data_IF_459532574883
#
_entry.id   IF_459532574883
#
_cell.length_a   1.000
_cell.length_b   1.000
_cell.length_c   1.000
_cell.angle_alpha   90.00
_cell.angle_beta   90.00
_cell.angle_gamma   90.00
#
_symmetry.space_group_name_H-M   'P 1'
#
loop_
_entity.id
_entity.type
_entity.pdbx_description
1 polymer ?
#
# COMPACT_ATOMS: atom_id res chain seq x y z
N UNK A 1 26.39 9.06 -15.87
CA UNK A 1 26.82 9.11 -14.56
C UNK A 1 26.33 9.92 -13.50
N UNK A 2 26.82 11.72 -13.97
CA UNK A 2 26.24 13.10 -13.05
C UNK A 2 25.26 13.28 -13.83
N UNK A 3 24.65 13.04 -15.37
CA UNK A 3 23.27 13.60 -15.50
C UNK A 3 22.11 12.93 -14.88
N UNK A 4 22.26 11.40 -14.71
CA UNK A 4 21.60 10.56 -13.70
C UNK A 4 21.27 11.17 -12.58
N UNK A 5 22.55 11.50 -11.72
CA UNK A 5 22.30 12.22 -10.23
C UNK A 5 21.56 13.38 -10.20
N UNK A 6 21.88 13.97 -11.19
CA UNK A 6 21.04 15.31 -11.38
C UNK A 6 20.04 16.03 -11.51
N UNK A 7 19.48 14.83 -12.85
CA UNK A 7 18.19 14.55 -12.75
C UNK A 7 17.53 14.09 -11.79
N UNK A 8 17.85 12.74 -11.04
CA UNK A 8 17.37 12.50 -9.87
C UNK A 8 17.30 13.71 -8.55
N UNK A 9 18.30 14.53 -8.35
CA UNK A 9 18.48 15.73 -7.32
C UNK A 9 17.20 17.08 -7.83
N UNK A 10 17.17 16.87 -9.26
CA UNK A 10 16.29 17.94 -9.71
C UNK A 10 14.75 17.21 -9.20
N UNK A 11 14.36 16.47 -9.69
CA UNK A 11 13.10 15.75 -9.73
C UNK A 11 12.64 15.53 -7.99
N UNK A 12 13.65 14.85 -7.01
CA UNK A 12 13.61 15.23 -5.55
C UNK A 12 13.42 16.61 -5.24
N UNK A 13 13.75 17.58 -5.45
CA UNK A 13 13.12 19.02 -5.21
C UNK A 13 11.80 19.09 -5.68
N UNK A 14 11.64 19.00 -7.11
CA UNK A 14 10.30 19.06 -7.43
C UNK A 14 9.31 18.48 -6.34
N UNK A 15 9.60 17.15 -5.85
CA UNK A 15 8.52 16.24 -4.99
C UNK A 15 8.54 16.96 -3.51
N UNK A 16 9.56 17.58 -3.06
CA UNK A 16 10.33 17.82 -1.89
C UNK A 16 9.04 19.39 -1.89
N UNK A 17 8.96 20.09 -2.86
CA UNK A 17 8.75 21.45 -3.09
C UNK A 17 6.82 21.00 -3.51
N UNK A 18 6.64 20.40 -3.99
CA UNK A 18 5.04 19.72 -3.99
C UNK A 18 4.41 19.45 -2.70
N UNK A 19 5.36 18.77 -2.02
CA UNK A 19 4.99 17.64 -1.13
C UNK A 19 4.53 18.75 0.34
N UNK A 20 5.72 20.28 0.68
CA UNK A 20 5.74 21.20 1.35
C UNK A 20 4.79 21.57 0.79
N UNK A 21 3.91 22.10 -0.54
CA UNK A 21 2.61 22.99 -1.07
C UNK A 21 1.60 22.30 -0.61
N UNK A 22 1.35 20.89 -1.00
CA UNK A 22 -0.02 20.25 -0.87
C UNK A 22 0.01 20.07 0.92
N UNK A 23 1.02 19.49 1.55
CA UNK A 23 0.56 19.08 3.25
C UNK A 23 0.57 20.73 3.59
N UNK A 24 1.31 21.68 3.15
CA UNK A 24 1.16 22.76 4.02
C UNK A 24 -0.03 23.65 3.50
N UNK A 25 -0.45 23.70 2.45
CA UNK A 25 -1.43 24.44 2.01
C UNK A 25 -2.63 23.71 2.95
N UNK A 26 -2.71 22.59 2.69
CA UNK A 26 -4.09 21.57 2.78
C UNK A 26 -3.94 21.03 4.83
N UNK A 27 -2.67 21.41 5.42
CA UNK A 27 -3.10 21.85 6.81
C UNK A 27 -3.69 22.71 7.11
N UNK A 28 -2.84 23.88 6.36
CA UNK A 28 -3.40 25.21 6.98
C UNK A 28 -4.74 25.58 6.70
N UNK A 29 -5.83 24.74 5.90
CA UNK A 29 -7.18 24.88 5.57
C UNK A 29 -7.80 24.05 6.91
N UNK A 30 -6.97 23.10 7.06
CA UNK A 30 -7.70 22.14 8.33
C UNK A 30 -7.55 23.38 9.58
N UNK A 31 -6.76 23.74 9.70
CA UNK A 31 -6.35 24.45 11.23
C UNK A 31 -7.12 25.54 10.70
N UNK A 32 -7.44 26.42 9.74
CA UNK A 32 -8.39 27.15 9.96
C UNK A 32 -10.12 27.11 9.70
N UNK A 33 -10.39 25.98 9.53
CA UNK A 33 -11.57 25.12 9.95
C UNK A 33 -11.87 24.71 11.83
N UNK A 34 -10.56 24.25 12.28
CA UNK A 34 -10.92 23.75 13.78
C UNK A 34 -10.95 25.40 14.45
N UNK A 35 -9.96 26.25 13.92
CA UNK A 35 -9.84 27.75 14.78
C UNK A 35 -11.41 28.32 14.42
N UNK A 36 -12.16 28.28 13.38
CA UNK A 36 -13.58 28.85 12.89
C UNK A 36 -14.68 27.94 13.71
N UNK A 37 -14.25 27.05 14.04
CA UNK A 37 -15.18 26.12 15.19
C UNK A 37 -14.90 26.25 16.81
N UNK A 38 -13.65 26.87 16.82
CA UNK A 38 -12.99 27.10 17.98
C UNK A 38 -13.38 28.53 18.61
N UNK A 39 -14.02 29.44 17.98
CA UNK A 39 -13.93 30.83 18.33
C UNK A 39 -14.62 31.88 19.11
N UNK A 40 -14.85 30.92 20.10
CA UNK A 40 -15.00 30.72 21.16
C UNK A 40 -13.88 30.92 22.49
N UNK A 41 -12.74 30.32 22.22
CA UNK A 41 -11.84 30.54 23.13
C UNK A 41 -10.50 31.07 22.68
N UNK A 42 -9.93 31.71 23.05
CA UNK A 42 -8.84 32.75 22.56
C UNK A 42 -7.21 31.19 22.79
N UNK A 43 -6.61 31.97 21.03
CA UNK A 43 -5.27 32.65 21.89
C UNK A 43 -4.01 31.44 22.01
N UNK A 44 -3.31 31.53 21.04
CA UNK A 44 -2.02 31.37 20.90
C UNK A 44 -1.26 31.02 19.69
N UNK A 45 -0.71 31.96 18.64
CA UNK A 45 -0.28 31.83 17.29
C UNK A 45 0.95 31.49 17.69
N UNK A 46 1.20 30.14 17.82
CA UNK A 46 2.94 29.89 17.88
C UNK A 46 4.01 30.24 16.99
N UNK A 47 4.99 30.84 17.18
CA UNK A 47 5.51 30.89 15.62
C UNK A 47 6.16 29.27 14.58
N UNK A 48 5.37 29.27 13.79
CA UNK A 48 5.41 28.18 12.94
C UNK A 48 7.09 27.99 12.59
N UNK A 49 7.44 27.10 12.83
CA UNK A 49 8.72 26.97 12.08
C UNK A 49 9.01 26.61 10.40
N UNK A 50 9.54 27.45 9.74
CA UNK A 50 9.27 26.92 8.47
C UNK A 50 10.63 26.04 7.82
N UNK A 51 9.86 24.35 8.27
CA UNK A 51 10.13 23.34 8.46
C UNK A 51 10.49 22.89 6.72
N UNK A 52 10.09 23.72 5.40
CA UNK A 52 9.58 23.76 4.08
C UNK A 52 11.17 23.32 3.76
N UNK A 53 12.40 23.76 3.99
CA UNK A 53 13.88 23.70 3.59
C UNK A 53 14.07 22.34 3.82
N UNK A 54 13.78 21.51 4.90
CA UNK A 54 14.50 20.51 5.83
C UNK A 54 13.31 19.26 5.14
N UNK A 55 11.72 19.36 4.51
CA UNK A 55 11.15 18.69 3.89
C UNK A 55 12.21 18.55 2.58
N UNK A 56 12.23 19.68 1.51
CA UNK A 56 12.74 20.27 0.59
C UNK A 56 14.29 18.82 0.59
N UNK A 57 15.38 19.38 1.28
CA UNK A 57 16.10 18.81 1.80
C UNK A 57 16.48 16.93 1.78
N UNK A 58 15.46 16.46 2.56
CA UNK A 58 15.07 15.22 2.97
C UNK A 58 14.66 14.28 1.51
N UNK A 59 13.66 15.39 0.69
CA UNK A 59 13.11 14.37 -0.72
C UNK A 59 14.35 14.61 -1.54
N UNK A 60 15.21 15.37 -1.90
CA UNK A 60 16.29 15.09 -2.40
C UNK A 60 17.31 14.01 -2.17
N UNK A 61 17.50 13.81 -1.12
CA UNK A 61 18.34 12.89 -0.28
C UNK A 61 17.96 11.23 -0.93
N UNK A 62 16.51 11.37 -0.36
CA UNK A 62 15.68 10.07 -0.58
C UNK A 62 15.90 9.41 -2.05
N UNK A 63 15.50 10.60 -2.83
CA UNK A 63 15.11 10.45 -3.95
C UNK A 63 16.14 10.40 -5.01
N UNK A 64 17.30 10.86 -4.42
CA UNK A 64 18.73 10.33 -4.79
C UNK A 64 19.13 9.19 -4.79
N UNK A 65 19.46 8.92 -3.02
CA UNK A 65 19.40 7.44 -2.45
C UNK A 65 18.69 6.57 -3.48
N UNK A 66 17.76 6.42 -4.01
CA UNK A 66 16.60 5.36 -4.49
C UNK A 66 17.36 5.41 -5.79
N UNK A 67 17.47 6.40 -6.60
CA UNK A 67 17.95 6.31 -7.79
C UNK A 67 19.35 5.51 -7.93
N UNK A 68 20.21 5.85 -6.90
CA UNK A 68 21.62 5.00 -6.62
C UNK A 68 21.09 3.62 -6.56
N UNK A 69 19.97 3.31 -5.66
CA UNK A 69 20.32 1.43 -5.23
C UNK A 69 19.63 1.14 -6.41
N UNK A 70 17.97 1.61 -6.97
CA UNK A 70 17.42 1.04 -8.30
C UNK A 70 18.30 1.13 -9.87
N UNK A 71 18.68 2.31 -10.07
CA UNK A 71 19.29 2.25 -11.19
C UNK A 71 20.63 1.83 -11.06
N UNK A 72 21.45 2.24 -10.34
CA UNK A 72 23.13 2.16 -10.45
C UNK A 72 23.41 0.99 -9.75
N UNK A 73 23.11 0.80 -8.62
CA UNK A 73 23.55 -0.73 -7.71
C UNK A 73 22.51 -1.76 -8.40
N UNK A 74 21.91 -1.60 -9.05
CA UNK A 74 20.67 -2.98 -9.56
C UNK A 74 20.34 -4.01 -8.93
N UNK A 75 20.07 -3.14 -7.30
CA UNK A 75 19.90 -3.74 -5.61
C UNK A 75 18.45 -4.78 -6.16
N UNK A 76 17.44 -4.30 -6.80
CA UNK A 76 16.27 -4.79 -6.86
C UNK A 76 16.48 -6.17 -7.93
N UNK A 77 17.00 -5.93 -9.12
CA UNK A 77 17.16 -6.69 -10.55
C UNK A 77 17.72 -8.08 -9.68
N UNK A 78 17.07 -8.97 -10.60
CA UNK A 78 17.00 -10.47 -10.34
C UNK A 78 18.74 -10.92 -11.14
N UNK A 79 18.93 -11.82 -10.19
CA UNK A 79 20.59 -12.19 -10.56
C UNK A 79 20.16 -13.54 -11.11
N UNK A 80 20.97 -13.59 -12.33
CA UNK A 80 21.30 -15.41 -13.33
C UNK A 80 21.92 -16.16 -12.17
N UNK A 81 22.23 -17.00 -12.74
CA UNK A 81 23.17 -18.25 -12.11
C UNK A 81 24.75 -17.59 -11.83
N UNK A 82 24.91 -16.96 -12.15
CA UNK A 82 26.46 -16.30 -12.29
C UNK A 82 26.39 -15.17 -10.93
N UNK A 83 25.34 -14.87 -10.83
CA UNK A 83 25.04 -13.75 -9.94
C UNK A 83 25.14 -12.54 -10.50
N UNK A 84 25.20 -12.52 -11.63
CA UNK A 84 25.35 -11.00 -12.45
C UNK A 84 24.06 -10.33 -12.79
N UNK A 85 23.06 -9.39 -12.48
CA UNK A 85 22.32 -8.63 -12.79
C UNK A 85 21.61 -8.86 -13.97
N UNK A 86 20.31 -9.07 -14.19
CA UNK A 86 19.61 -9.79 -15.38
C UNK A 86 19.40 -8.40 -16.12
N UNK A 87 20.17 -8.45 -17.57
CA UNK A 87 19.98 -6.73 -18.60
C UNK A 87 18.26 -6.32 -18.56
N UNK A 88 17.93 -5.44 -18.29
CA UNK A 88 16.97 -4.97 -18.33
C UNK A 88 17.36 -3.62 -19.14
N UNK A 89 16.66 -2.50 -20.14
CA UNK A 89 16.55 -1.55 -20.59
C UNK A 89 16.53 -0.17 -19.47
N UNK A 90 17.58 0.28 -19.78
CA UNK A 90 17.77 1.85 -18.80
C UNK A 90 16.86 2.75 -18.60
N UNK A 91 15.24 2.55 -19.98
CA UNK A 91 13.99 2.93 -19.53
C UNK A 91 13.18 2.23 -18.67
N UNK A 92 13.31 0.85 -18.70
CA UNK A 92 12.15 0.38 -17.75
C UNK A 92 12.90 0.65 -16.15
N UNK A 93 14.82 0.58 -15.93
CA UNK A 93 14.91 0.77 -14.93
C UNK A 93 14.72 2.09 -14.40
N UNK A 94 14.69 3.20 -14.89
CA UNK A 94 14.65 4.91 -14.63
C UNK A 94 12.64 4.69 -14.46
N UNK A 95 12.56 3.98 -15.58
CA UNK A 95 10.78 4.28 -15.09
C UNK A 95 10.47 3.97 -13.53
N UNK A 96 10.80 2.68 -13.50
CA UNK A 96 10.35 1.90 -12.30
C UNK A 96 10.91 2.81 -11.11
N UNK A 97 11.79 3.28 -11.14
CA UNK A 97 12.56 4.24 -9.85
C UNK A 97 11.84 5.57 -10.13
N UNK A 98 11.57 6.10 -11.19
CA UNK A 98 10.31 7.40 -11.02
C UNK A 98 9.17 6.54 -10.16
N UNK A 99 8.22 5.51 -10.79
CA UNK A 99 7.21 5.07 -9.84
C UNK A 99 7.40 4.68 -8.72
N UNK A 100 8.42 4.28 -8.35
CA UNK A 100 8.99 4.36 -7.04
C UNK A 100 8.82 4.82 -6.03
N UNK A 101 9.86 6.24 -6.86
CA UNK A 101 9.74 7.83 -6.16
C UNK A 101 8.29 8.79 -5.68
N UNK A 102 7.46 8.32 -6.76
CA UNK A 102 6.12 8.81 -6.76
C UNK A 102 5.14 8.27 -5.85
N UNK A 103 5.51 6.86 -5.51
CA UNK A 103 4.56 5.91 -4.87
C UNK A 103 4.96 6.06 -3.20
N UNK A 104 6.33 5.92 -3.39
CA UNK A 104 7.18 7.10 -1.41
C UNK A 104 6.57 8.34 -1.59
N UNK A 105 6.15 9.08 -2.57
CA UNK A 105 5.74 10.29 -2.20
C UNK A 105 4.29 10.31 -1.67
N UNK A 106 3.34 9.60 -1.90
CA UNK A 106 2.14 9.33 -1.88
C UNK A 106 1.92 9.02 -0.86
N UNK A 107 2.99 8.53 -0.56
CA UNK A 107 2.89 6.98 0.83
C UNK A 107 3.73 8.34 1.56
N UNK A 108 4.50 8.78 1.71
CA UNK A 108 4.60 9.80 2.84
C UNK A 108 3.92 10.90 3.05
N UNK A 109 2.85 11.38 2.01
CA UNK A 109 2.00 12.10 2.71
C UNK A 109 0.72 11.46 2.88
N UNK A 110 0.57 10.39 2.93
CA UNK A 110 -0.62 9.43 3.55
C UNK A 110 0.09 9.63 5.27
N UNK A 111 1.03 9.19 5.10
CA UNK A 111 1.59 9.00 6.68
C UNK A 111 1.85 9.95 7.79
N UNK A 112 1.80 11.03 6.54
CA UNK A 112 1.79 12.58 7.48
C UNK A 112 0.77 12.63 7.81
N UNK A 113 -0.18 12.89 7.10
CA UNK A 113 -1.95 13.08 7.35
C UNK A 113 -1.97 12.49 8.91
N UNK A 114 -1.93 10.99 8.29
CA UNK A 114 -2.44 9.93 9.39
C UNK A 114 -2.11 10.16 10.79
N UNK A 115 -0.06 10.42 11.17
CA UNK A 115 -0.12 10.54 12.11
C UNK A 115 -0.95 11.79 12.72
N UNK A 116 -0.87 12.81 12.56
CA UNK A 116 -1.90 14.32 12.60
C UNK A 116 -3.08 14.29 13.14
N UNK A 117 -4.03 13.27 12.06
CA UNK A 117 -5.45 13.68 11.72
C UNK A 117 -5.55 12.30 11.93
N UNK A 118 -5.19 11.21 12.05
CA UNK A 118 -5.69 9.99 12.26
C UNK A 118 -6.50 9.21 10.77
N UNK A 119 -6.72 10.29 9.94
CA UNK A 119 -7.23 10.01 8.55
C UNK A 119 -6.26 9.63 7.48
N UNK A 120 -6.85 8.65 6.66
CA UNK A 120 -6.10 8.74 5.39
C UNK A 120 -7.03 9.10 4.45
N UNK A 121 -6.42 10.26 3.65
CA UNK A 121 -7.06 11.27 2.67
C UNK A 121 -7.87 10.14 1.70
N UNK A 122 -8.91 9.95 1.01
CA UNK A 122 -9.41 9.54 -0.31
C UNK A 122 -8.84 10.72 -1.59
N UNK A 123 -8.20 12.17 -1.55
CA UNK A 123 -8.10 12.71 -2.12
C UNK A 123 -6.37 12.06 -2.37
N UNK A 124 -5.72 11.81 -1.53
CA UNK A 124 -4.31 10.94 -2.19
C UNK A 124 -4.61 9.61 -2.70
N UNK A 125 -5.40 8.81 -2.18
CA UNK A 125 -5.74 6.92 -2.36
C UNK A 125 -6.12 6.95 -3.77
N UNK A 126 -6.93 7.84 -3.72
CA UNK A 126 -7.85 7.92 -5.22
C UNK A 126 -7.08 8.37 -6.63
N UNK A 127 -6.34 9.17 -6.31
CA UNK A 127 -5.66 9.89 -7.25
C UNK A 127 -4.54 8.52 -7.71
N UNK A 128 -3.85 8.45 -6.38
CA UNK A 128 -2.82 7.89 -6.40
C UNK A 128 -2.84 6.50 -6.93
N UNK A 129 -4.46 5.92 -6.37
CA UNK A 129 -4.42 4.51 -7.97
C UNK A 129 -4.81 4.51 -9.26
N UNK A 130 -5.30 5.75 -9.23
CA UNK A 130 -5.56 6.45 -11.25
C UNK A 130 -4.44 6.19 -11.45
N UNK A 131 -3.57 6.77 -10.94
CA UNK A 131 -2.05 7.49 -11.34
C UNK A 131 -0.97 5.75 -11.42
N UNK A 132 -1.36 4.66 -10.29
CA UNK A 132 -0.65 3.86 -10.44
C UNK A 132 -0.95 2.65 -11.76
N UNK A 133 -2.57 2.58 -12.34
CA UNK A 133 -3.25 2.04 -13.29
C UNK A 133 -2.50 2.87 -14.52
N UNK A 134 -2.46 4.21 -14.78
CA UNK A 134 -1.79 4.62 -15.89
C UNK A 134 -0.56 4.57 -16.38
N UNK A 135 -0.05 4.62 -15.11
CA UNK A 135 1.51 4.46 -15.03
C UNK A 135 2.15 2.68 -15.68
N UNK A 136 1.31 2.37 -14.90
CA UNK A 136 1.40 0.78 -15.35
C UNK A 136 1.07 0.80 -17.12
N UNK A 137 0.33 1.12 -17.25
CA UNK A 137 -0.40 1.21 -19.04
C UNK A 137 0.50 1.46 -19.74
N UNK A 138 1.15 2.85 -19.34
CA UNK A 138 2.33 3.36 -20.28
C UNK A 138 3.55 3.18 -20.19
N UNK A 139 3.98 2.36 -19.06
CA UNK A 139 5.12 1.26 -19.06
C UNK A 139 5.21 0.68 -18.32
N UNK A 140 5.04 -0.60 -19.32
CA UNK A 140 5.02 -1.71 -18.01
C UNK A 140 5.77 -2.53 -17.52
N UNK A 141 7.38 -1.99 -18.06
CA UNK A 141 8.55 -2.35 -17.04
C UNK A 141 8.67 -1.94 -16.13
N UNK A 142 8.07 -0.95 -15.43
CA UNK A 142 7.69 -0.28 -14.20
C UNK A 142 7.07 -1.16 -13.21
N UNK A 143 6.48 -2.21 -13.11
CA UNK A 143 6.21 -3.42 -12.19
C UNK A 143 7.71 -3.89 -11.89
N UNK A 144 7.43 -5.11 -10.48
CA UNK A 144 8.96 -4.97 -9.48
C UNK A 144 9.11 -6.07 -11.01
N UNK A 145 10.59 -6.24 -10.67
CA UNK A 145 11.41 -7.23 -11.37
C UNK A 145 11.23 -8.70 -10.97
N UNK A 146 11.15 -9.28 -12.28
CA UNK A 146 11.49 -11.13 -11.79
C UNK A 146 12.13 -11.45 -12.77
N UNK A 147 12.53 -13.05 -12.64
CA UNK A 147 13.57 -13.75 -13.62
C UNK A 147 12.28 -14.25 -13.76
N UNK A 148 12.16 -14.51 -15.32
CA UNK A 148 11.36 -15.93 -15.91
C UNK A 148 12.37 -16.95 -16.18
N UNK A 149 12.20 -18.28 -16.18
CA UNK A 149 12.84 -19.33 -16.10
C UNK A 149 11.81 -19.66 -17.26
N UNK A 150 12.82 -19.86 -18.67
CA UNK A 150 12.66 -20.61 -20.12
C UNK A 150 13.14 -22.24 -19.79
N UNK A 151 12.48 -22.86 -19.73
CA UNK A 151 12.66 -24.28 -20.18
C UNK A 151 13.12 -24.34 -21.88
N UNK A 152 14.10 -25.49 -21.49
CA UNK A 152 14.50 -25.83 -22.63
C UNK A 152 15.15 -27.66 -22.99
N UNK A 153 14.61 -27.94 -23.79
CA UNK A 153 14.50 -29.28 -24.53
C UNK A 153 15.95 -29.85 -24.09
N UNK A 154 17.00 -29.12 -24.04
CA UNK A 154 18.49 -30.05 -24.38
C UNK A 154 19.47 -28.84 -23.79
N UNK A 155 18.77 -27.96 -22.71
CA UNK A 155 19.91 -27.39 -22.05
C UNK A 155 19.17 -26.50 -20.61
N UNK A 156 20.35 -26.10 -19.91
CA UNK A 156 19.54 -25.96 -18.52
C UNK A 156 18.60 -24.74 -18.77
N UNK A 157 17.78 -24.56 -17.80
CA UNK A 157 17.04 -23.21 -17.80
C UNK A 157 17.60 -22.30 -18.08
N UNK A 158 16.94 -21.33 -18.90
CA UNK A 158 17.51 -19.84 -18.67
C UNK A 158 16.71 -18.89 -18.27
N UNK A 159 17.16 -17.73 -17.06
CA UNK A 159 16.90 -17.15 -16.72
C UNK A 159 16.45 -15.79 -17.13
N UNK A 160 15.20 -15.56 -17.93
CA UNK A 160 15.27 -14.08 -18.67
C UNK A 160 14.81 -12.94 -17.75
N UNK A 161 15.18 -11.49 -18.16
CA UNK A 161 14.41 -10.41 -17.36
C UNK A 161 12.84 -10.60 -17.73
N UNK A 162 12.31 -10.48 -16.76
CA UNK A 162 10.59 -9.98 -16.97
C UNK A 162 10.26 -9.08 -15.32
N UNK A 163 8.81 -8.75 -15.63
CA UNK A 163 8.35 -7.96 -14.40
C UNK A 163 7.49 -9.05 -14.14
N UNK A 164 6.67 -8.79 -12.62
CA UNK A 164 5.43 -9.43 -12.21
C UNK A 164 4.29 -8.97 -12.46
N UNK A 165 3.94 -10.01 -13.36
CA UNK A 165 2.01 -9.82 -13.46
C UNK A 165 1.46 -10.62 -12.76
N UNK A 166 -0.08 -10.21 -12.83
CA UNK A 166 -1.37 -10.83 -11.88
C UNK A 166 -0.98 -12.58 -11.70
N UNK A 167 -0.61 -12.95 -12.65
CA UNK A 167 -0.28 -14.47 -12.74
C UNK A 167 1.38 -15.26 -13.48
N UNK A 168 2.13 -14.54 -12.51
CA UNK A 168 3.55 -14.70 -13.33
C UNK A 168 4.45 -13.65 -13.52
N UNK A 169 5.83 -14.10 -13.84
CA UNK A 169 6.47 -12.93 -15.29
C UNK A 169 5.76 -12.75 -16.46
N UNK A 170 5.37 -11.45 -17.15
CA UNK A 170 4.06 -10.67 -16.85
C UNK A 170 4.73 -10.85 -18.92
N UNK A 171 5.57 -10.86 -19.44
CA UNK A 171 6.15 -11.02 -20.48
C UNK A 171 6.07 -12.65 -21.13
N UNK A 172 6.76 -13.51 -20.21
CA UNK A 172 6.10 -14.88 -20.52
C UNK A 172 4.81 -15.17 -20.67
N UNK A 173 3.81 -14.86 -19.71
CA UNK A 173 2.67 -15.44 -19.24
C UNK A 173 1.95 -15.06 -20.71
N UNK A 174 2.50 -13.50 -21.28
CA UNK A 174 1.64 -13.11 -22.35
C UNK A 174 1.97 -13.84 -23.74
N UNK A 175 2.96 -14.06 -23.61
CA UNK A 175 3.81 -15.29 -24.75
C UNK A 175 2.89 -16.38 -24.81
N UNK A 176 2.52 -17.36 -23.74
CA UNK A 176 2.45 -18.11 -23.52
C UNK A 176 0.65 -18.62 -23.37
N UNK A 177 0.19 -18.00 -22.69
CA UNK A 177 -1.27 -17.31 -23.28
C UNK A 177 -2.22 -17.47 -24.31
N UNK A 178 -1.15 -16.46 -25.56
CA UNK A 178 -2.00 -15.72 -26.55
C UNK A 178 -2.31 -14.49 -26.39
N UNK A 179 -3.31 -14.41 -27.60
CA UNK A 179 -4.07 -13.38 -27.27
C UNK A 179 -5.70 -13.33 -26.22
N UNK A 180 -5.72 -14.47 -25.56
CA UNK A 180 -6.71 -14.50 -24.62
C UNK A 180 -6.72 -13.08 -23.56
N UNK A 181 -5.63 -12.70 -23.28
CA UNK A 181 -5.55 -11.46 -22.26
C UNK A 181 -5.42 -10.46 -22.91
N UNK A 182 -4.69 -10.29 -23.74
CA UNK A 182 -4.00 -9.25 -24.93
C UNK A 182 -5.48 -8.09 -25.46
N UNK A 183 -6.55 -9.08 -25.98
CA UNK A 183 -7.60 -8.67 -26.93
C UNK A 183 -9.01 -9.61 -26.56
N UNK A 184 -8.86 -10.57 -25.55
CA UNK A 184 -10.35 -11.28 -25.29
C UNK A 184 -11.49 -10.38 -24.49
N UNK A 185 -12.94 -10.58 -24.61
CA UNK A 185 -13.48 -9.75 -23.92
C UNK A 185 -13.82 -9.71 -22.89
N UNK A 186 -13.53 -10.98 -22.16
CA UNK A 186 -13.52 -11.68 -20.90
C UNK A 186 -12.68 -10.80 -20.22
N UNK A 187 -11.24 -10.50 -20.65
CA UNK A 187 -10.38 -9.50 -19.72
C UNK A 187 -10.43 -8.18 -19.51
N UNK A 188 -12.09 -7.55 -20.41
CA UNK A 188 -12.06 -6.42 -20.48
C UNK A 188 -13.66 -6.48 -19.53
N UNK A 189 -14.32 -6.86 -19.43
CA UNK A 189 -15.18 -7.52 -18.89
C UNK A 189 -14.75 -7.09 -17.12
N UNK A 190 -14.04 -8.31 -17.27
CA UNK A 190 -13.10 -8.91 -15.49
C UNK A 190 -12.45 -7.20 -15.20
N UNK A 191 -12.04 -6.30 -15.98
CA UNK A 191 -11.23 -5.09 -15.72
C UNK A 191 -12.29 -4.26 -15.16
N UNK A 192 -13.38 -4.70 -16.31
CA UNK A 192 -14.09 -3.07 -16.04
C UNK A 192 -15.14 -3.46 -14.31
N UNK A 193 -15.50 -4.62 -14.30
CA UNK A 193 -15.90 -4.86 -13.09
C UNK A 193 -15.40 -5.09 -11.83
N UNK A 194 -13.98 -5.57 -11.74
CA UNK A 194 -12.97 -4.93 -10.60
C UNK A 194 -12.63 -3.25 -10.56
N UNK A 195 -12.81 -2.57 -11.76
CA UNK A 195 -12.84 -1.19 -11.46
C UNK A 195 -14.40 -0.86 -10.63
N UNK A 196 -15.25 -1.73 -11.35
CA UNK A 196 -16.52 -1.27 -10.70
C UNK A 196 -16.70 -1.41 -9.05
N UNK A 197 -16.18 -2.59 -8.73
CA UNK A 197 -15.86 -2.77 -7.29
C UNK A 197 -15.24 -2.07 -6.73
N UNK A 198 -13.89 -1.99 -6.86
CA UNK A 198 -13.35 -1.13 -6.03
C UNK A 198 -13.85 0.17 -6.04
N UNK A 199 -14.15 0.86 -6.92
CA UNK A 199 -14.81 2.44 -7.42
C UNK A 199 -15.99 2.54 -6.32
N UNK A 200 -16.96 1.35 -6.40
CA UNK A 200 -17.84 1.18 -5.30
C UNK A 200 -17.65 1.73 -4.13
N UNK A 201 -16.55 0.38 -3.53
CA UNK A 201 -16.53 0.40 -1.92
C UNK A 201 -15.27 2.03 -1.54
N UNK A 202 -14.53 2.02 -2.78
CA UNK A 202 -13.50 3.04 -2.36
C UNK A 202 -13.77 4.41 -2.35
N UNK A 203 -14.54 4.63 -3.07
CA UNK A 203 -15.50 6.13 -3.13
C UNK A 203 -16.82 5.68 -2.61
N UNK A 204 -17.62 4.88 -2.05
CA UNK A 204 -18.88 4.66 -1.62
C UNK A 204 -19.09 6.14 -0.73
N UNK A 205 -20.98 6.30 -0.82
CA UNK A 205 -20.79 7.28 0.36
C UNK A 205 -20.75 6.00 1.23
N UNK A 206 -20.16 6.97 2.74
CA UNK A 206 -19.93 6.41 4.09
C UNK A 206 -21.28 5.68 4.33
N UNK A 207 -21.02 4.49 4.72
CA UNK A 207 -22.20 3.71 4.60
C UNK A 207 -22.04 3.72 6.64
N UNK A 208 -22.25 4.75 6.89
CA UNK A 208 -21.99 4.86 8.45
C UNK A 208 -21.02 6.38 8.52
N UNK A 209 -20.91 7.35 8.63
CA UNK A 209 -20.81 8.36 9.38
C UNK A 209 -21.82 8.79 10.08
N UNK A 210 -22.51 8.28 11.13
CA UNK A 210 -22.90 8.92 12.42
C UNK A 210 -23.24 10.51 12.03
N UNK A 211 -24.71 10.31 11.95
CA UNK A 211 -25.14 11.35 12.37
C UNK A 211 -26.27 10.60 13.27
N UNK A 212 -25.36 9.95 14.12
CA UNK A 212 -25.56 9.27 15.56
C UNK A 212 -25.66 11.16 16.72
N UNK A 213 -26.86 11.20 17.59
CA UNK A 213 -26.99 12.23 18.36
C UNK A 213 -25.32 11.97 19.43
N UNK A 214 -24.69 13.12 19.59
CA UNK A 214 -23.78 13.11 20.27
C UNK A 214 -23.68 12.66 21.70
N UNK A 215 -23.15 11.39 21.72
CA UNK A 215 -22.87 10.43 22.80
C UNK A 215 -21.71 11.05 23.44
N UNK A 216 -21.44 11.81 24.47
CA UNK A 216 -20.80 11.70 25.65
C UNK A 216 -19.14 12.04 25.25
N UNK A 217 -18.84 13.01 25.71
CA UNK A 217 -17.75 13.70 26.32
C UNK A 217 -16.44 12.80 26.45
N UNK A 218 -15.63 12.87 25.23
CA UNK A 218 -14.34 12.35 25.24
C UNK A 218 -14.25 12.15 24.05
N UNK A 219 -14.48 12.16 23.26
CA UNK A 219 -14.55 11.60 21.71
C UNK A 219 -14.02 13.16 20.88
N UNK A 220 -12.68 13.41 20.33
CA UNK A 220 -12.67 14.52 19.56
C UNK A 220 -12.61 14.07 18.11
N UNK A 221 -14.06 15.05 17.83
CA UNK A 221 -14.56 15.04 16.41
C UNK A 221 -13.44 15.29 15.44
N UNK A 222 -12.99 14.61 14.51
CA UNK A 222 -12.18 14.99 13.55
C UNK A 222 -12.68 15.73 12.75
N UNK A 223 -12.48 16.98 12.86
CA UNK A 223 -12.95 18.35 11.84
C UNK A 223 -12.05 17.91 10.68
N UNK A 224 -12.14 17.04 10.30
CA UNK A 224 -10.99 16.73 8.81
C UNK A 224 -12.49 17.41 7.50
N UNK A 225 -11.71 18.54 6.63
CA UNK A 225 -12.47 18.52 5.45
C UNK A 225 -12.93 18.07 4.56
N UNK A 226 -14.55 17.82 4.66
CA UNK A 226 -15.21 16.77 3.71
C UNK A 226 -14.60 16.82 2.57
N UNK A 227 -14.80 14.92 2.10
CA UNK A 227 -13.69 14.88 0.55
C UNK A 227 -14.73 15.87 -0.38
N UNK A 228 -13.92 16.22 -1.44
CA UNK A 228 -14.13 16.98 -2.56
C UNK A 228 -15.28 16.20 -3.25
N UNK A 229 -16.48 16.84 -3.35
CA UNK A 229 -17.88 16.40 -4.27
C UNK A 229 -17.76 15.53 -5.45
N UNK A 230 -16.93 14.90 -5.68
CA UNK A 230 -16.16 13.95 -7.03
C UNK A 230 -18.02 13.95 -7.81
N UNK A 231 -17.64 13.82 -9.45
CA UNK A 231 -19.07 13.27 -9.69
C UNK A 231 -18.82 12.20 -10.15
N UNK A 232 -19.33 10.99 -9.10
CA UNK A 232 -18.92 9.73 -9.13
C UNK A 232 -18.98 9.22 -10.39
N UNK A 233 -20.45 9.48 -10.97
CA UNK A 233 -20.80 8.36 -11.96
C UNK A 233 -20.23 8.47 -12.92
N UNK A 234 -19.83 9.84 -13.10
CA UNK A 234 -18.77 10.13 -14.44
C UNK A 234 -17.65 9.91 -14.53
N UNK A 235 -16.58 10.02 -13.30
CA UNK A 235 -15.73 9.28 -13.08
C UNK A 235 -15.54 7.61 -13.39
N UNK A 236 -16.61 7.51 -12.89
CA UNK A 236 -16.49 5.48 -13.16
C UNK A 236 -17.02 5.22 -14.36
N UNK A 237 -17.78 6.08 -15.40
CA UNK A 237 -17.59 5.94 -16.75
C UNK A 237 -16.79 6.27 -17.47
N UNK A 238 -15.94 7.40 -17.33
CA UNK A 238 -14.63 7.67 -17.97
C UNK A 238 -13.76 6.50 -17.36
N UNK A 239 -13.57 6.03 -16.34
CA UNK A 239 -13.02 4.49 -16.14
C UNK A 239 -13.53 3.78 -16.92
N UNK A 240 -14.28 3.64 -17.08
CA UNK A 240 -14.49 2.56 -17.89
C UNK A 240 -13.96 2.74 -19.61
N UNK A 241 -14.33 3.55 -19.81
CA UNK A 241 -14.05 4.27 -21.35
C UNK A 241 -12.59 4.39 -21.40
N UNK A 242 -11.71 4.41 -20.45
CA UNK A 242 -10.48 4.43 -20.05
C UNK A 242 -9.54 3.10 -20.39
N UNK A 243 -10.66 2.22 -19.68
CA UNK A 243 -10.62 0.65 -19.53
C UNK A 243 -10.95 -0.28 -20.84
N UNK A 244 -11.82 0.44 -21.89
CA UNK A 244 -11.93 -0.04 -22.63
C UNK A 244 -11.19 0.46 -23.83
N UNK A 245 -10.59 1.60 -24.04
CA UNK A 245 -9.93 2.50 -24.70
C UNK A 245 -8.16 1.58 -24.50
N UNK A 246 -7.37 1.38 -23.27
CA UNK A 246 -6.19 0.73 -23.52
C UNK A 246 -6.28 -0.93 -23.75
N UNK A 247 -7.66 -1.50 -23.63
CA UNK A 247 -8.13 -2.85 -23.95
C UNK A 247 -7.83 -2.64 -25.49
N UNK A 248 -8.68 -1.97 -26.04
CA UNK A 248 -8.54 -1.93 -27.61
C UNK A 248 -7.29 -1.83 -28.20
N UNK A 249 -6.41 -1.23 -27.46
CA UNK A 249 -4.84 -1.24 -27.86
C UNK A 249 -3.74 -2.55 -27.14
N UNK A 250 -4.30 -3.24 -26.48
CA UNK A 250 -4.54 -4.49 -25.87
C UNK A 250 -2.46 -4.80 -25.57
N UNK A 251 -2.56 -6.00 -25.54
CA UNK A 251 -0.89 -6.57 -25.41
C UNK A 251 -0.25 -6.42 -23.91
N UNK A 252 1.16 -6.20 -23.67
CA UNK A 252 1.37 -6.28 -22.16
C UNK A 252 1.21 -4.94 -21.84
N UNK A 253 0.80 -4.02 -22.21
CA UNK A 253 0.03 -2.38 -21.37
C UNK A 253 -0.86 -2.69 -20.77
N UNK A 254 -2.21 -3.40 -21.52
CA UNK A 254 -2.96 -3.54 -20.57
C UNK A 254 -3.12 -4.57 -19.77
N UNK A 255 -2.19 -5.94 -19.64
CA UNK A 255 -1.72 -6.87 -18.36
C UNK A 255 -1.15 -6.19 -17.35
N UNK A 256 -0.52 -5.45 -17.90
CA UNK A 256 0.33 -4.47 -16.58
C UNK A 256 -1.01 -3.94 -15.74
N UNK A 257 -1.46 -3.13 -16.60
CA UNK A 257 -2.57 -2.43 -15.97
C UNK A 257 -3.54 -3.11 -15.17
N UNK A 258 -3.84 -4.16 -15.87
CA UNK A 258 -4.66 -5.58 -15.28
C UNK A 258 -4.29 -6.11 -14.42
N UNK A 259 -2.89 -6.46 -14.09
CA UNK A 259 -2.07 -6.42 -12.86
C UNK A 259 -2.44 -5.44 -11.75
N UNK A 260 -2.40 -4.09 -11.98
CA UNK A 260 -2.44 -2.92 -10.99
C UNK A 260 -3.99 -3.10 -10.21
N UNK A 261 -5.07 -3.11 -11.64
CA UNK A 261 -6.57 -3.88 -10.86
C UNK A 261 -6.41 -4.54 -9.90
N UNK A 262 -5.97 -5.82 -10.73
CA UNK A 262 -6.23 -7.48 -9.39
C UNK A 262 -5.46 -7.17 -8.08
N UNK A 263 -4.35 -6.26 -8.30
CA UNK A 263 -3.86 -5.56 -6.66
C UNK A 263 -4.33 -4.97 -6.12
N UNK A 264 -5.21 -3.51 -6.73
CA UNK A 264 -6.12 -3.21 -6.05
C UNK A 264 -7.12 -3.96 -5.10
N UNK A 265 -7.87 -4.74 -5.80
CA UNK A 265 -8.59 -5.17 -5.03
C UNK A 265 -8.43 -6.64 -4.56
N UNK A 266 -7.22 -7.02 -4.80
CA UNK A 266 -7.07 -8.27 -3.84
C UNK A 266 -5.99 -7.36 -2.57
N UNK A 267 -5.74 -6.23 -2.43
CA UNK A 267 -4.83 -5.94 -1.28
C UNK A 267 -5.79 -4.92 -0.59
N UNK A 268 -6.85 -4.31 -1.17
CA UNK A 268 -8.06 -3.44 -0.82
C UNK A 268 -8.90 -4.76 -0.18
N UNK A 269 -9.10 -5.86 -0.28
CA UNK A 269 -10.11 -6.69 -0.14
C UNK A 269 -9.58 -7.56 0.81
N UNK A 270 -8.53 -8.05 1.05
CA UNK A 270 -7.84 -8.36 2.30
C UNK A 270 -7.63 -7.67 3.57
N UNK A 271 -7.32 -6.56 3.66
CA UNK A 271 -7.66 -5.19 4.33
C UNK A 271 -9.01 -5.34 5.13
N UNK A 272 -10.08 -5.28 3.85
CA UNK A 272 -11.69 -5.28 3.80
C UNK A 272 -12.15 -6.04 4.59
N UNK A 273 -11.15 -7.22 4.29
CA UNK A 273 -11.92 -8.43 4.87
C UNK A 273 -11.38 -8.69 6.27
N UNK A 274 -10.55 -8.46 6.66
CA UNK A 274 -9.92 -8.27 8.10
C UNK A 274 -10.49 -7.33 8.85
N UNK A 275 -11.02 -5.93 8.42
CA UNK A 275 -11.88 -5.50 9.21
C UNK A 275 -13.35 -5.50 9.15
N UNK A 276 -14.32 -6.78 8.03
CA UNK A 276 -15.03 -6.72 7.92
C UNK A 276 -15.26 -7.89 9.33
N UNK A 277 -14.74 -8.75 9.07
CA UNK A 277 -15.08 -10.09 10.16
C UNK A 277 -14.77 -9.01 11.81
N UNK A 278 -13.55 -8.80 11.87
CA UNK A 278 -13.03 -8.10 13.08
C UNK A 278 -14.42 -6.81 13.51
N UNK A 279 -15.22 -6.77 13.04
CA UNK A 279 -16.10 -5.54 13.13
C UNK A 279 -17.36 -6.37 13.22
N UNK A 280 -17.61 -7.26 12.75
CA UNK A 280 -18.98 -8.25 12.92
C UNK A 280 -18.48 -8.74 14.87
N UNK A 281 -17.13 -8.84 14.58
CA UNK A 281 -16.42 -9.32 16.05
C UNK A 281 -17.06 -8.81 17.10
N UNK A 282 -16.67 -7.71 17.09
CA UNK A 282 -16.62 -6.46 18.21
C UNK A 282 -17.91 -5.64 18.40
N UNK A 283 -18.93 -6.07 17.23
CA UNK A 283 -20.60 -5.00 17.12
C UNK A 283 -19.98 -4.21 16.86
N UNK A 284 -18.66 -3.22 16.60
CA UNK A 284 -18.71 -1.60 16.01
C UNK A 284 -17.50 -2.01 15.30
N UNK A 285 -17.56 -0.60 14.14
CA UNK A 285 -16.04 -0.65 13.63
C UNK A 285 -15.31 -0.71 13.83
N UNK A 286 -13.99 -1.61 13.60
CA UNK A 286 -12.92 -2.15 14.42
C UNK A 286 -11.90 -1.35 13.25
N UNK A 287 -12.09 -0.86 12.23
CA UNK A 287 -11.31 -0.17 11.49
C UNK A 287 -11.46 0.79 10.48
N UNK A 288 -10.89 1.64 10.20
CA UNK A 288 -10.88 2.84 9.47
C UNK A 288 -10.95 2.59 7.68
N UNK A 289 -11.93 3.28 6.67
CA UNK A 289 -12.22 2.76 5.54
C UNK A 289 -10.82 3.08 4.52
N UNK A 290 -9.76 4.05 5.33
CA UNK A 290 -8.23 4.95 4.88
C UNK A 290 -7.78 3.58 4.67
N UNK A 291 -7.77 2.78 5.51
CA UNK A 291 -6.40 1.45 5.10
C UNK A 291 -6.76 0.55 3.92
N UNK A 292 -7.71 0.66 3.88
CA UNK A 292 -8.15 -0.03 2.75
C UNK A 292 -8.12 0.79 1.37
N UNK A 293 -8.43 1.53 1.13
CA UNK A 293 -8.35 2.68 -0.06
C UNK A 293 -6.49 2.37 -0.22
N UNK A 294 -6.12 2.86 0.80
CA UNK A 294 -4.60 3.12 0.75
C UNK A 294 -3.77 1.56 0.29
N UNK A 295 -4.32 0.26 0.67
CA UNK A 295 -3.76 -0.78 0.60
C UNK A 295 -3.88 -1.11 -1.09
N UNK A 296 -5.23 -0.46 -1.36
CA UNK A 296 -5.74 -0.81 -2.83
C UNK A 296 -4.58 0.34 -3.64
N UNK A 297 -4.58 1.75 -3.48
CA UNK A 297 -3.59 2.39 -3.92
C UNK A 297 -2.21 1.65 -4.30
N UNK A 298 -1.83 1.20 -3.60
CA UNK A 298 -0.19 0.25 -3.23
C UNK A 298 -0.31 -0.94 -4.62
N UNK A 299 -1.69 -1.69 -4.14
CA UNK A 299 -1.90 -2.90 -5.04
C UNK A 299 -2.14 -2.34 -6.63
N UNK A 300 -2.65 -1.03 -6.86
CA UNK A 300 -2.07 -0.75 -8.19
C UNK A 300 -0.92 -0.18 -8.68
N UNK A 301 -0.03 0.13 -7.85
CA UNK A 301 1.38 0.34 -8.10
C UNK A 301 1.92 -0.90 -8.36
N UNK A 302 2.37 -1.90 -7.40
CA UNK A 302 2.81 -3.07 -7.32
C UNK A 302 2.51 -4.57 -7.24
N UNK A 303 1.43 -4.51 -7.75
CA UNK A 303 0.67 -5.78 -8.29
C UNK A 303 -0.02 -6.07 -6.79
N UNK A 304 -0.58 -7.51 -7.03
CA UNK A 304 -1.33 -7.88 -5.63
C UNK A 304 -0.33 -8.99 -5.01
N UNK A 305 0.79 -9.66 -5.66
CA UNK A 305 1.96 -10.43 -4.60
C UNK A 305 2.72 -9.77 -3.54
N UNK A 306 3.22 -8.22 -4.31
CA UNK A 306 3.93 -7.49 -3.23
C UNK A 306 2.91 -6.97 -2.41
N UNK A 307 1.73 -6.36 -2.83
CA UNK A 307 1.35 -6.13 -1.96
C UNK A 307 0.33 -6.83 -0.70
N UNK A 308 0.14 -8.29 -1.06
CA UNK A 308 0.21 -9.02 0.23
C UNK A 308 1.20 -8.86 1.29
N UNK A 309 2.67 -9.39 0.72
CA UNK A 309 3.80 -9.16 1.60
C UNK A 309 3.82 -8.05 2.24
N UNK A 310 2.78 -6.73 1.53
CA UNK A 310 3.57 -5.40 1.92
C UNK A 310 2.41 -5.92 3.17
N UNK A 311 1.37 -6.04 3.09
CA UNK A 311 0.16 -5.94 4.13
C UNK A 311 0.94 -6.49 4.78
N UNK A 312 1.49 -8.08 5.09
CA UNK A 312 2.20 -8.93 5.62
C UNK A 312 3.20 -8.22 7.18
N UNK A 313 3.99 -7.64 5.93
CA UNK A 313 5.34 -6.96 6.97
C UNK A 313 4.59 -5.79 8.03
N UNK A 314 3.08 -4.98 6.89
CA UNK A 314 3.08 -3.36 7.50
C UNK A 314 2.16 -4.09 8.95
N UNK A 315 1.55 -5.48 9.16
CA UNK A 315 0.96 -6.09 10.30
C UNK A 315 2.18 -5.79 11.82
N UNK A 316 3.53 -6.86 10.53
CA UNK A 316 4.59 -6.77 11.54
C UNK A 316 5.24 -5.83 12.20
N UNK A 317 5.16 -4.63 11.95
CA UNK A 317 5.46 -3.43 11.85
C UNK A 317 4.57 -2.62 12.79
N UNK A 318 3.55 -2.93 12.42
CA UNK A 318 1.98 -2.64 13.61
C UNK A 318 2.05 -2.80 14.80
N UNK A 319 2.22 -4.47 14.94
CA UNK A 319 2.73 -5.28 16.01
C UNK A 319 4.09 -4.45 16.67
N UNK A 320 5.15 -4.49 16.31
CA UNK A 320 6.15 -3.61 16.83
C UNK A 320 6.11 -2.38 17.16
N UNK A 321 5.29 -1.44 16.82
CA UNK A 321 4.87 0.19 16.90
C UNK A 321 4.01 0.23 18.44
N UNK A 322 2.83 -1.16 18.09
CA UNK A 322 1.71 -1.06 19.25
C UNK A 322 2.65 -1.18 20.72
N UNK A 323 3.43 -2.39 20.35
CA UNK A 323 4.10 -3.15 21.68
C UNK A 323 5.01 -1.50 22.31
N UNK A 324 5.70 -0.82 21.69
CA UNK A 324 6.97 0.16 21.64
C UNK A 324 6.21 1.52 22.27
N UNK A 325 4.79 2.01 21.61
CA UNK A 325 3.82 2.90 22.22
C UNK A 325 3.13 2.19 23.31
N UNK A 326 2.68 1.19 23.87
CA UNK A 326 1.98 1.10 24.99
C UNK A 326 3.15 1.14 26.38
N UNK A 327 4.01 0.62 26.08
CA UNK A 327 5.32 0.58 26.76
C UNK A 327 5.84 2.14 27.10
N UNK A 328 5.64 3.15 26.40
CA UNK A 328 6.03 4.52 26.43
C UNK A 328 5.06 5.48 27.03
N UNK A 329 4.18 5.05 26.08
CA UNK A 329 3.16 6.59 26.50
C UNK A 329 1.55 6.11 26.93
N UNK A 330 1.08 4.84 26.93
CA UNK A 330 -0.51 3.92 27.40
C UNK A 330 -1.19 4.62 26.57
N UNK A 331 -1.63 4.91 25.77
CA UNK A 331 -2.68 5.45 24.78
C UNK A 331 -2.68 4.07 24.00
N UNK A 332 -4.27 4.11 24.28
CA UNK A 332 -4.88 2.89 23.27
C UNK A 332 -4.79 2.90 21.38
N UNK A 333 -4.87 4.34 20.93
CA UNK A 333 -5.62 4.13 19.50
C UNK A 333 -4.05 4.66 18.80
N UNK A 334 -3.50 3.62 18.11
CA UNK A 334 -2.88 3.99 16.79
C UNK A 334 -3.22 4.04 15.22
N UNK A 335 -2.78 4.72 14.84
CA UNK A 335 -2.66 5.04 13.38
C UNK A 335 -2.33 3.51 12.63
N UNK A 336 -3.19 3.02 12.06
CA UNK A 336 -2.59 1.45 11.45
C UNK A 336 -1.69 2.03 9.93
N UNK A 337 -2.40 2.94 9.45
CA UNK A 337 -1.62 3.55 7.85
C UNK A 337 -0.21 3.89 7.81
N UNK A 338 1.01 4.34 9.19
CA UNK A 338 2.05 4.23 8.27
C UNK A 338 2.69 2.33 8.64
N UNK A 339 2.29 2.06 9.32
CA UNK A 339 2.73 0.51 9.68
C UNK A 339 2.43 -0.42 7.72
N UNK A 340 1.33 -0.14 7.35
CA UNK A 340 1.13 -0.42 5.96
C UNK A 340 2.35 0.48 4.99
N UNK A 341 2.24 1.62 5.31
CA UNK A 341 3.30 2.48 4.54
C UNK A 341 4.77 1.94 4.47
N UNK A 342 5.32 1.88 5.52
CA UNK A 342 6.54 0.75 6.08
C UNK A 342 6.25 -0.49 5.31
N UNK A 343 5.37 -1.25 5.70
CA UNK A 343 5.71 -2.22 5.08
C UNK A 343 5.74 -2.54 3.08
N UNK A 344 5.02 -1.89 2.90
CA UNK A 344 5.24 -1.33 1.77
C UNK A 344 6.65 -0.32 1.15
N UNK A 345 6.82 0.55 1.69
CA UNK A 345 8.59 0.29 1.93
C UNK A 345 9.73 -0.35 1.99
N UNK A 346 9.15 -1.54 3.03
CA UNK A 346 10.36 -2.65 2.80
C UNK A 346 9.92 -3.58 1.87
N UNK A 347 8.91 -3.88 1.37
CA UNK A 347 8.11 -4.63 0.01
C UNK A 347 9.57 -3.89 -1.16
N UNK A 348 9.31 -2.54 -1.39
CA UNK A 348 9.81 -2.40 -2.58
C UNK A 348 11.22 -2.26 -2.58
N UNK A 349 11.69 -2.03 -1.63
CA UNK A 349 13.17 -1.51 -1.26
C UNK A 349 13.76 -2.98 -1.00
N UNK A 350 13.36 -4.11 -0.56
CA UNK A 350 13.98 -5.54 -0.60
C UNK A 350 12.95 -6.69 -1.37
N UNK A 351 12.99 -6.09 -2.46
CA UNK A 351 12.15 -7.23 -3.25
C UNK A 351 12.90 -8.16 -3.54
N UNK A 352 14.04 -8.29 -4.01
CA UNK A 352 14.78 -9.11 -4.74
C UNK A 352 14.90 -10.20 -3.61
N UNK A 353 15.57 -10.10 -2.33
CA UNK A 353 15.42 -11.07 -1.66
C UNK A 353 14.12 -11.61 -0.64
N UNK A 354 13.19 -10.99 -0.74
CA UNK A 354 12.21 -11.20 -0.22
C UNK A 354 11.03 -11.77 -1.30
N UNK A 355 11.06 -11.38 -2.63
CA UNK A 355 10.61 -12.57 -4.21
C UNK A 355 11.19 -13.83 -3.54
N UNK A 356 12.90 -14.14 -3.99
CA UNK A 356 13.61 -15.21 -3.76
C UNK A 356 12.61 -16.63 -2.31
N UNK A 357 12.62 -15.48 -1.40
CA UNK A 357 11.70 -16.56 -0.01
C UNK A 357 10.19 -16.61 -0.43
N UNK A 358 9.81 -15.88 -1.11
CA UNK A 358 8.43 -16.10 -0.96
C UNK A 358 8.33 -16.47 -1.97
N UNK A 359 8.39 -16.08 -3.32
CA UNK A 359 7.86 -16.94 -4.65
C UNK A 359 6.93 -18.34 -4.79
N UNK A 360 7.69 -19.38 -4.13
CA UNK A 360 7.16 -20.41 -4.26
C UNK A 360 5.11 -20.21 -3.08
N UNK A 361 5.43 -19.54 -2.34
CA UNK A 361 4.13 -19.57 -1.78
C UNK A 361 3.12 -18.83 -2.82
N UNK A 362 3.49 -17.98 -3.89
CA UNK A 362 2.35 -17.38 -4.71
C UNK A 362 2.22 -18.24 -5.73
N UNK A 363 3.20 -19.59 -5.88
CA UNK A 363 2.81 -20.74 -7.02
C UNK A 363 1.86 -20.93 -6.19
N UNK A 364 1.75 -21.72 -5.55
CA UNK A 364 0.24 -22.22 -4.96
C UNK A 364 -0.50 -21.42 -4.26
N UNK A 365 -1.50 -20.79 -5.06
CA UNK A 365 -2.73 -19.58 -5.00
C UNK A 365 -3.36 -20.20 -4.24
N UNK A 366 -3.81 -20.97 -4.34
CA UNK A 366 -4.81 -21.99 -3.84
C UNK A 366 -4.69 -22.07 -1.92
N UNK A 367 -3.66 -22.53 -1.47
CA UNK A 367 -3.22 -22.05 -0.19
C UNK A 367 -2.70 -21.16 0.18
N UNK A 368 -2.74 -20.42 -0.43
CA UNK A 368 -1.79 -18.79 0.22
C UNK A 368 -3.18 -17.91 0.55
N UNK A 369 -4.44 -18.39 -0.70
CA UNK A 369 -5.88 -17.98 -0.24
C UNK A 369 -6.04 -18.40 1.14
N UNK A 370 -6.04 -20.20 1.49
CA UNK A 370 -6.55 -20.56 2.43
C UNK A 370 -5.66 -20.03 3.43
N UNK A 371 -4.87 -19.79 3.73
CA UNK A 371 -4.10 -18.85 4.73
C UNK A 371 -4.16 -17.65 5.07
N UNK A 372 -4.83 -17.20 3.98
CA UNK A 372 -5.41 -15.03 4.07
C UNK A 372 -6.85 -15.71 4.88
N UNK A 373 -7.51 -16.47 4.30
CA UNK A 373 -8.87 -16.73 5.19
C UNK A 373 -8.35 -17.01 6.41
N UNK A 374 -7.59 -18.32 6.54
CA UNK A 374 -7.69 -18.77 7.97
C UNK A 374 -7.14 -17.20 8.94
N UNK A 375 -5.92 -16.66 8.43
CA UNK A 375 -5.95 -15.46 9.49
C UNK A 375 -7.29 -14.57 9.46
N UNK A 376 -7.74 -14.17 8.34
CA UNK A 376 -8.68 -13.29 8.86
C UNK A 376 -10.06 -13.76 9.26
N UNK A 377 -10.25 -14.90 9.73
CA UNK A 377 -11.26 -15.82 10.16
C UNK A 377 -11.17 -16.28 11.60
N UNK A 378 -9.27 -16.70 11.91
CA UNK A 378 -8.86 -16.57 13.05
C UNK A 378 -8.89 -15.03 13.31
N UNK A 379 -8.29 -13.92 12.88
CA UNK A 379 -8.46 -13.00 14.05
C UNK A 379 -10.05 -12.63 14.50
N UNK A 380 -11.17 -13.17 13.35
CA UNK A 380 -12.52 -12.49 13.72
C UNK A 380 -13.39 -13.09 14.94
N UNK A 381 -12.66 -14.57 15.18
CA UNK A 381 -12.79 -15.46 16.10
C UNK A 381 -12.25 -15.37 17.49
N UNK A 382 -10.66 -14.77 17.55
CA UNK A 382 -9.93 -14.52 18.49
C UNK A 382 -10.53 -13.07 19.16
N UNK A 383 -11.06 -12.18 18.50
CA UNK A 383 -11.74 -10.80 19.21
C UNK A 383 -13.35 -10.97 19.57
N UNK A 384 -13.69 -12.20 18.72
CA UNK A 384 -15.45 -12.36 19.20
C UNK A 384 -15.33 -13.15 20.61
N UNK A 385 -14.36 -14.25 20.75
CA UNK A 385 -14.09 -14.71 21.94
C UNK A 385 -13.70 -14.04 22.97
N UNK A 386 -12.42 -12.66 23.02
CA UNK A 386 -12.38 -11.76 23.73
C UNK A 386 -13.71 -11.26 23.99
N UNK A 387 -14.16 -10.49 22.89
CA UNK A 387 -15.34 -9.50 23.08
C UNK A 387 -16.50 -10.45 24.23
N UNK A 388 -16.40 -11.70 24.12
CA UNK A 388 -17.62 -12.37 25.03
C UNK A 388 -16.98 -13.09 26.41
N UNK A 389 -16.24 -12.34 26.69
CA UNK A 389 -14.82 -13.17 28.13
C UNK A 389 -15.45 -11.40 29.27
N UNK A 390 -16.13 -12.34 30.37
CA UNK A 390 -16.35 -11.16 31.36
C UNK A 390 -14.91 -10.59 31.48
N UNK A 391 -14.94 -9.27 32.52
CA UNK A 391 -13.67 -8.48 32.66
C UNK A 391 -12.83 -8.99 33.72
N UNK A 392 -12.74 -9.89 34.83
CA UNK A 392 -11.99 -11.01 34.92
C UNK A 392 -10.89 -11.85 34.45
N UNK A 393 -11.97 -12.56 33.15
CA UNK A 393 -11.29 -13.66 32.89
C UNK A 393 -10.56 -12.84 31.39
N UNK A 394 -10.62 -11.42 31.15
CA UNK A 394 -9.91 -10.60 30.54
C UNK A 394 -8.30 -10.68 30.65
N UNK A 395 -8.48 -10.15 32.06
CA UNK A 395 -7.36 -9.67 32.86
C UNK A 395 -6.25 -11.31 33.23
N UNK A 396 -7.25 -12.26 33.12
CA UNK A 396 -6.48 -13.64 33.52
C UNK A 396 -5.81 -13.94 31.82
N UNK A 397 -6.73 -13.68 30.97
CA UNK A 397 -6.34 -13.86 29.52
C UNK A 397 -4.98 -12.96 29.30
N UNK A 398 -5.22 -12.08 29.45
CA UNK A 398 -3.81 -10.86 29.13
C UNK A 398 -2.61 -11.49 30.01
N UNK A 399 -2.95 -11.77 31.70
CA UNK A 399 -2.01 -12.35 32.09
C UNK A 399 -1.01 -13.31 31.69
N UNK A 400 -2.20 -14.30 30.89
CA UNK A 400 -1.68 -15.93 30.18
C UNK A 400 -0.56 -14.89 28.92
N UNK A 401 -1.22 -14.37 28.06
CA UNK A 401 -0.98 -13.90 26.91
C UNK A 401 0.84 -13.43 27.30
N UNK A 402 1.07 -12.48 28.48
CA UNK A 402 2.11 -12.22 28.80
C UNK A 402 2.92 -12.67 29.34
N UNK A 403 2.78 -13.91 30.61
CA UNK A 403 3.23 -14.92 30.82
C UNK A 403 3.80 -15.59 29.71
N UNK A 404 3.28 -16.48 28.87
CA UNK A 404 3.19 -17.13 27.56
C UNK A 404 4.53 -16.11 26.50
N UNK A 405 4.17 -14.83 26.53
CA UNK A 405 5.19 -13.89 25.30
C UNK A 405 6.54 -14.04 26.38
N UNK A 406 6.62 -13.97 27.65
CA UNK A 406 7.64 -13.92 28.69
C UNK A 406 8.58 -14.95 28.32
N UNK A 407 7.89 -16.33 28.47
CA UNK A 407 8.47 -17.76 28.55
C UNK A 407 8.90 -17.97 26.84
N UNK A 408 8.41 -17.25 26.06
CA UNK A 408 8.45 -17.37 24.58
C UNK A 408 10.03 -16.96 24.59
N UNK A 409 9.97 -15.37 24.57
CA UNK A 409 11.46 -14.19 24.88
C UNK A 409 12.40 -15.53 25.77
N UNK A 410 12.48 -15.60 26.89
CA UNK A 410 13.22 -16.70 27.35
C UNK A 410 14.02 -17.51 27.02
N UNK A 411 13.09 -18.26 26.02
CA UNK A 411 13.61 -19.38 25.43
C UNK A 411 14.40 -19.42 24.17
N UNK A 412 13.83 -17.84 23.35
CA UNK A 412 14.91 -17.95 22.22
C UNK A 412 15.96 -17.24 23.06
N UNK A 413 15.94 -16.68 23.83
CA UNK A 413 17.63 -15.91 24.85
C UNK A 413 18.19 -16.98 24.99
N UNK A 414 17.70 -18.55 25.58
CA UNK A 414 18.53 -19.84 26.01
C UNK A 414 18.87 -20.40 24.51
N UNK A 415 18.20 -19.99 23.31
CA UNK A 415 18.82 -20.99 22.35
C UNK A 415 19.97 -20.06 21.00
N UNK A 416 20.21 -18.96 21.78
CA UNK A 416 20.69 -18.03 21.32
C UNK A 416 21.93 -17.71 21.66
N UNK A 417 22.18 -18.43 23.34
CA UNK A 417 23.54 -18.64 23.67
C UNK A 417 23.41 -20.47 23.75
#
# INVERSE_FOLDING_TARGET
MLVGGVIAALVGGLFGWTQTAITGRWLAACERELAEGTAGEAGAAGTAVDRSAAIFGAAIIVVVGLWWWEVRAFAELPRDDSGAPLAFTFAAVAGRWLAHTLLLWLLVAATWIDFRYRVIPDWVTIPGLLAGLVVAWLAPGTLLPVGAELTRPFATALTLPDVLGWAGPLEQAVAERGAWVAFHPAALVAGLVLFSVWWRVGTGPDLGVSDGPPEGDGAMATDAPASPGWPRLALLVVGWLVLAGAWSIGGLRFEAMFTGLVGAVVAGGVVWGTRAGASLALGREAMGLGDVTLMAMVGAWLGWQASVLACFLGVLFGLVHGVVQIVRHRESELPFGPSLCAGTVAVMLGWRPLWKGAAASFAETGQLVGIVLAVVVGTALSLWVWSSLGPAARRVALAAMLLLGALLVGWLMVLQG
#
